data_IF_921418035095
#
_entry.id   IF_921418035095
#
_cell.length_a   1.000
_cell.length_b   1.000
_cell.length_c   1.000
_cell.angle_alpha   90.00
_cell.angle_beta   90.00
_cell.angle_gamma   90.00
#
_symmetry.space_group_name_H-M   'P 1'
#
loop_
_entity.id
_entity.type
_entity.pdbx_description
1 polymer ?
#
# COMPACT_ATOMS: atom_id res chain seq x y z
N UNK A 1 12.39 16.58 25.21
CA UNK A 1 12.58 16.98 23.61
C UNK A 1 12.48 15.30 22.78
N UNK A 2 13.71 14.16 23.49
CA UNK A 2 13.53 13.01 22.77
C UNK A 2 12.49 12.05 22.78
N UNK A 3 11.47 12.18 24.15
CA UNK A 3 10.45 11.50 23.66
C UNK A 3 9.74 12.11 23.05
N UNK A 4 9.15 13.22 22.45
CA UNK A 4 8.55 13.71 21.68
C UNK A 4 8.67 13.23 20.20
N UNK A 5 10.00 13.96 20.23
CA UNK A 5 10.72 13.24 18.31
C UNK A 5 10.61 11.69 18.16
N UNK A 6 11.04 11.13 18.94
CA UNK A 6 11.05 9.26 18.54
C UNK A 6 9.25 9.50 19.15
N UNK A 7 8.10 10.18 19.34
CA UNK A 7 6.96 9.42 18.79
C UNK A 7 6.49 10.42 17.79
N UNK A 8 6.50 11.18 17.11
CA UNK A 8 7.00 11.92 15.89
C UNK A 8 7.18 11.21 14.89
N UNK A 9 8.73 10.47 14.97
CA UNK A 9 9.15 9.50 14.14
C UNK A 9 8.35 8.08 13.66
N UNK A 10 7.87 7.98 14.57
CA UNK A 10 7.38 6.62 14.73
C UNK A 10 5.96 7.00 13.78
N UNK A 11 5.01 8.10 13.93
CA UNK A 11 3.75 8.61 13.49
C UNK A 11 4.50 8.65 12.25
N UNK A 12 5.26 9.27 11.88
CA UNK A 12 5.62 9.59 10.41
C UNK A 12 5.84 7.82 9.83
N UNK A 13 6.30 7.09 10.24
CA UNK A 13 7.30 6.12 9.84
C UNK A 13 5.86 4.84 9.34
N UNK A 14 5.22 5.22 10.48
CA UNK A 14 3.76 4.47 10.50
C UNK A 14 3.03 4.92 9.33
N UNK A 15 2.55 6.34 9.30
CA UNK A 15 2.16 6.73 8.01
C UNK A 15 2.71 6.27 6.10
N UNK A 16 3.88 6.92 6.50
CA UNK A 16 4.78 6.42 5.87
C UNK A 16 4.71 5.05 4.94
N UNK A 17 4.67 3.86 5.86
CA UNK A 17 4.75 2.44 5.32
C UNK A 17 3.28 2.21 5.15
N UNK A 18 2.48 2.93 5.57
CA UNK A 18 0.51 2.59 5.06
C UNK A 18 -0.30 2.88 4.04
N UNK A 19 1.12 4.44 3.38
CA UNK A 19 0.71 4.63 2.30
C UNK A 19 1.28 4.31 1.48
N UNK A 20 2.62 4.27 1.13
CA UNK A 20 3.59 3.91 0.32
C UNK A 20 3.73 2.57 0.10
N UNK A 21 3.45 1.28 1.02
CA UNK A 21 3.22 0.32 0.58
C UNK A 21 2.27 -0.74 -0.13
N UNK A 22 0.97 -0.40 0.44
CA UNK A 22 -0.04 -0.38 -0.51
C UNK A 22 0.38 0.16 -2.25
N UNK A 23 0.87 1.59 -2.15
CA UNK A 23 1.10 1.55 -3.99
C UNK A 23 2.39 1.07 -4.52
N UNK A 24 2.97 0.46 -3.44
CA UNK A 24 4.40 -0.17 -4.44
C UNK A 24 4.13 -1.44 -4.43
N UNK A 25 2.90 -1.82 -3.63
CA UNK A 25 3.14 -3.98 -3.87
C UNK A 25 1.55 -3.68 -5.17
N UNK A 26 0.81 -2.68 -5.21
CA UNK A 26 -0.09 -2.44 -6.26
C UNK A 26 0.80 -2.03 -7.82
N UNK A 27 2.05 -1.51 -7.62
CA UNK A 27 2.42 -1.43 -8.93
C UNK A 27 3.00 -2.67 -9.34
N UNK A 28 3.96 -3.34 -7.88
CA UNK A 28 4.69 -4.76 -8.65
C UNK A 28 3.59 -5.77 -9.28
N UNK A 29 2.39 -5.76 -8.55
CA UNK A 29 1.26 -6.79 -9.20
C UNK A 29 0.87 -6.33 -9.82
N UNK A 30 0.89 -5.17 -10.67
CA UNK A 30 -0.07 -4.68 -12.07
C UNK A 30 1.39 -4.59 -12.76
N UNK A 31 2.46 -4.70 -12.49
CA UNK A 31 3.79 -4.57 -13.54
C UNK A 31 3.53 -6.24 -13.62
N UNK A 32 3.21 -7.57 -13.48
CA UNK A 32 3.39 -8.82 -12.74
C UNK A 32 2.10 -9.18 -13.76
N UNK A 33 0.96 -8.72 -13.53
CA UNK A 33 -0.45 -8.82 -14.11
C UNK A 33 -0.26 -8.39 -15.96
N UNK A 34 0.55 -7.45 -16.11
CA UNK A 34 -0.15 -7.10 -17.25
C UNK A 34 1.56 -7.67 -18.09
N UNK A 35 2.51 -8.21 -17.63
CA UNK A 35 3.35 -9.01 -18.42
C UNK A 35 2.91 -10.24 -18.79
N UNK A 36 2.16 -11.19 -18.17
CA UNK A 36 1.81 -11.99 -17.51
C UNK A 36 0.42 -12.85 -18.43
N UNK A 37 -0.40 -11.36 -18.11
CA UNK A 37 -2.12 -12.07 -18.25
C UNK A 37 -2.47 -10.19 -18.53
N UNK A 38 -1.93 -9.70 -19.52
CA UNK A 38 -2.13 -8.60 -20.11
C UNK A 38 -4.39 -8.28 -20.00
N UNK A 39 -4.73 -9.07 -20.69
CA UNK A 39 -6.33 -9.25 -20.99
C UNK A 39 -7.19 -9.35 -20.38
N UNK A 40 -6.41 -9.59 -18.45
CA UNK A 40 -7.37 -8.95 -17.31
C UNK A 40 -6.53 -8.29 -16.72
N UNK A 41 -5.45 -7.86 -16.50
CA UNK A 41 -4.69 -6.71 -16.04
C UNK A 41 -5.37 -5.94 -15.67
N UNK A 42 -6.07 -4.82 -15.97
CA UNK A 42 -6.65 -3.92 -15.30
C UNK A 42 -7.80 -4.31 -14.51
N UNK A 43 -8.78 -5.36 -14.37
CA UNK A 43 -9.71 -5.79 -13.45
C UNK A 43 -8.90 -6.23 -11.99
N UNK A 44 -7.90 -6.73 -12.24
CA UNK A 44 -7.37 -7.50 -11.13
C UNK A 44 -6.15 -6.36 -10.26
N UNK A 45 -5.70 -5.52 -11.40
CA UNK A 45 -4.66 -4.03 -10.48
C UNK A 45 -5.88 -3.93 -9.90
N UNK A 46 -7.23 -3.50 -10.15
CA UNK A 46 -8.36 -2.35 -9.41
C UNK A 46 -8.34 -3.20 -8.23
N UNK A 47 -8.71 -4.54 -8.27
CA UNK A 47 -9.67 -5.37 -7.29
C UNK A 47 -8.53 -5.39 -6.01
N UNK A 48 -7.10 -5.64 -7.15
CA UNK A 48 -5.71 -5.94 -5.82
C UNK A 48 -5.58 -4.29 -4.68
N UNK A 49 -5.68 -3.01 -5.38
CA UNK A 49 -5.71 -1.80 -5.40
C UNK A 49 -6.58 -1.72 -3.73
N UNK A 50 -8.19 -1.63 -4.53
CA UNK A 50 -9.21 -1.70 -3.23
C UNK A 50 -9.23 -2.76 -2.22
N UNK A 51 -8.87 -3.48 -2.20
CA UNK A 51 -8.22 -4.60 -1.12
C UNK A 51 -7.27 -4.18 -0.70
N UNK A 52 -6.46 -3.76 -0.70
CA UNK A 52 -5.07 -3.10 -0.14
C UNK A 52 -5.42 -1.91 0.62
N UNK A 53 -6.30 -1.20 -0.11
CA UNK A 53 -6.49 0.01 0.93
C UNK A 53 -7.80 -0.55 1.86
N UNK A 54 -8.75 -1.17 1.40
CA UNK A 54 -9.33 -1.88 2.71
C UNK A 54 -8.56 -2.67 3.91
N UNK A 55 -7.63 -3.12 3.41
CA UNK A 55 -6.41 -3.67 4.38
C UNK A 55 -5.73 -2.85 5.42
N UNK A 56 -5.16 -1.63 4.50
CA UNK A 56 -4.11 -0.34 5.08
C UNK A 56 -5.69 0.32 6.23
N UNK A 57 -6.89 0.31 6.25
CA UNK A 57 -7.88 1.02 6.53
C UNK A 57 -8.24 0.63 7.75
N UNK A 58 -8.43 -1.19 7.48
CA UNK A 58 -8.63 -1.55 8.33
C UNK A 58 -8.02 -2.27 9.78
N UNK A 59 -6.27 -2.02 9.67
CA UNK A 59 -5.19 -2.08 10.33
C UNK A 59 -4.84 -1.02 10.78
N UNK A 60 -5.47 0.56 10.32
CA UNK A 60 -4.75 1.63 11.00
C UNK A 60 -6.41 2.04 12.25
N UNK A 61 -7.41 1.16 12.22
CA UNK A 61 -8.30 1.43 13.25
C UNK A 61 -8.48 0.55 14.06
#
# INVERSE_FOLDING_TARGET
MMGFLRRWFKSQAQFFFWTYVPIILTFIFGYVLDVYFPEVSQGFILLFYLVTLGLAYWIWH
#
